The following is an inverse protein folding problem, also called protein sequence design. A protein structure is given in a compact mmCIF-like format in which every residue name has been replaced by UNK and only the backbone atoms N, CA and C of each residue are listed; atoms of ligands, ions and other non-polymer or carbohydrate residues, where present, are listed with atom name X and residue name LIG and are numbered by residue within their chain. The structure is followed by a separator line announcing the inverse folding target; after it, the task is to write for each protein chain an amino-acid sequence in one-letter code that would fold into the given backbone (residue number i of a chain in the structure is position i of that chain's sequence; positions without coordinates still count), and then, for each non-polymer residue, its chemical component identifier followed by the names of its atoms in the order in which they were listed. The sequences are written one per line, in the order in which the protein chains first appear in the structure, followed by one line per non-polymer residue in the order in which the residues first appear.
data_IF_980724114154
#
_entry.id   IF_980724114154
#
_cell.length_a   1.000
_cell.length_b   1.000
_cell.length_c   1.000
_cell.angle_alpha   90.00
_cell.angle_beta   90.00
_cell.angle_gamma   90.00
#
_symmetry.space_group_name_H-M   'P 1'
#
loop_
_entity.id
_entity.type
_entity.pdbx_description
1 polymer ?
#
# COMPACT_ATOMS: atom_id res chain seq x y z
N UNK A 1 -32.82 -37.71 -26.25
CA UNK A 1 -33.35 -36.58 -24.71
C UNK A 1 -34.07 -37.52 -23.82
N UNK A 2 -33.57 -36.79 -22.45
CA UNK A 2 -33.13 -35.93 -21.74
C UNK A 2 -32.75 -36.28 -20.25
N UNK A 3 -31.70 -36.12 -19.51
CA UNK A 3 -31.45 -34.82 -18.69
C UNK A 3 -30.42 -35.13 -18.05
N UNK A 4 -29.32 -33.79 -18.12
CA UNK A 4 -29.32 -32.82 -17.34
C UNK A 4 -27.73 -33.10 -15.84
N UNK A 5 -27.15 -32.30 -16.10
CA UNK A 5 -26.85 -31.60 -14.45
C UNK A 5 -26.01 -32.11 -13.58
N UNK A 6 -24.82 -31.91 -13.64
CA UNK A 6 -24.41 -31.09 -12.59
C UNK A 6 -22.72 -30.91 -12.96
N UNK A 7 -21.68 -30.27 -12.76
CA UNK A 7 -20.32 -29.67 -12.98
C UNK A 7 -19.50 -29.81 -11.64
N UNK A 8 -18.37 -31.36 -11.61
CA UNK A 8 -17.84 -31.15 -10.48
C UNK A 8 -16.42 -30.62 -10.32
N UNK A 9 -16.38 -29.05 -9.86
CA UNK A 9 -15.31 -28.90 -9.24
C UNK A 9 -14.19 -28.25 -10.08
N UNK A 10 -14.10 -27.18 -10.11
CA UNK A 10 -12.53 -26.33 -10.56
C UNK A 10 -11.74 -27.14 -9.51
N UNK A 11 -10.08 -27.08 -10.18
CA UNK A 11 -9.19 -27.30 -9.25
C UNK A 11 -9.13 -26.52 -8.18
N UNK A 12 -9.12 -27.26 -6.70
CA UNK A 12 -8.18 -26.42 -5.67
C UNK A 12 -6.77 -25.83 -5.61
N UNK A 13 -6.69 -26.53 -6.80
CA UNK A 13 -5.21 -25.56 -7.45
C UNK A 13 -5.08 -24.09 -7.44
N UNK A 14 -6.14 -23.24 -7.81
CA UNK A 14 -6.28 -21.84 -8.19
C UNK A 14 -6.60 -21.30 -7.30
N UNK A 15 -6.86 -21.31 -6.17
CA UNK A 15 -7.15 -20.49 -4.95
C UNK A 15 -5.97 -20.25 -4.05
N UNK A 16 -4.76 -20.59 -4.55
CA UNK A 16 -3.58 -20.42 -3.71
C UNK A 16 -2.97 -19.20 -4.38
N UNK A 17 -3.23 -18.79 -5.74
CA UNK A 17 -2.29 -18.06 -6.33
C UNK A 17 -2.52 -16.27 -6.58
N UNK A 18 -3.25 -16.17 -5.96
CA UNK A 18 -3.71 -14.48 -5.49
C UNK A 18 -3.30 -14.15 -4.11
N UNK A 19 -2.50 -14.71 -3.60
CA UNK A 19 -1.57 -14.00 -2.78
C UNK A 19 -0.20 -13.75 -2.96
N UNK A 20 0.18 -13.09 -4.22
CA UNK A 20 0.90 -12.75 -4.57
C UNK A 20 0.94 -12.12 -5.71
N UNK A 21 0.09 -10.93 -5.38
CA UNK A 21 0.66 -9.41 -6.48
C UNK A 21 1.44 -9.34 -6.47
N UNK A 22 1.94 -9.27 -7.69
CA UNK A 22 4.05 -8.60 -7.97
C UNK A 22 3.29 -7.01 -8.05
N UNK A 23 3.22 -6.67 -6.73
CA UNK A 23 3.62 -4.96 -6.53
C UNK A 23 4.53 -4.61 -5.80
N UNK A 24 5.23 -5.95 -5.54
CA UNK A 24 6.58 -5.57 -4.48
C UNK A 24 7.21 -4.76 -4.99
N UNK A 25 7.70 -4.01 -5.70
CA UNK A 25 8.62 -3.90 -7.04
C UNK A 25 8.52 -2.35 -6.56
N UNK A 26 7.23 -1.77 -6.40
CA UNK A 26 7.11 0.33 -6.39
C UNK A 26 6.42 0.29 -4.87
N UNK A 27 5.59 -0.34 -4.40
CA UNK A 27 5.41 -0.46 -3.09
C UNK A 27 6.52 -0.70 -2.08
N UNK A 28 6.94 0.18 -1.25
CA UNK A 28 7.87 -0.36 -0.21
C UNK A 28 7.10 -0.35 1.12
N UNK A 29 7.72 -1.40 2.02
CA UNK A 29 6.97 -1.28 3.30
C UNK A 29 8.14 -1.53 4.71
N UNK A 30 7.72 -1.31 5.74
CA UNK A 30 8.08 -1.43 6.88
C UNK A 30 7.13 -1.13 8.21
N UNK A 31 7.76 -2.59 8.70
CA UNK A 31 6.45 -2.88 10.63
C UNK A 31 7.50 -1.71 11.40
N UNK A 32 6.26 -1.18 12.21
CA UNK A 32 6.50 -0.43 13.19
C UNK A 32 5.17 -0.47 14.18
N UNK A 33 5.35 -0.96 15.70
CA UNK A 33 4.70 -1.20 16.50
C UNK A 33 3.45 -1.72 16.37
N UNK A 34 3.76 -2.88 15.54
CA UNK A 34 2.58 -3.95 15.42
C UNK A 34 1.50 -3.58 13.90
N UNK A 35 2.07 -2.48 13.43
CA UNK A 35 1.45 -1.83 12.25
C UNK A 35 2.40 -2.33 11.39
N UNK A 36 1.93 -2.30 9.66
CA UNK A 36 2.47 -1.99 8.99
C UNK A 36 2.45 -0.81 8.18
N UNK A 37 3.38 -0.04 7.49
CA UNK A 37 3.31 1.36 6.80
C UNK A 37 3.92 0.80 5.69
N UNK A 38 3.41 1.58 4.82
CA UNK A 38 3.27 1.23 2.93
C UNK A 38 3.40 2.32 2.26
N UNK A 39 4.78 2.49 1.35
CA UNK A 39 4.48 3.97 0.74
C UNK A 39 5.06 3.58 -0.46
N UNK A 40 4.85 4.60 -1.45
CA UNK A 40 5.16 4.80 -2.63
C UNK A 40 5.30 5.94 -2.71
N UNK A 41 6.54 6.51 -3.55
CA UNK A 41 6.78 7.26 -4.00
C UNK A 41 6.01 7.53 -5.19
N UNK A 42 5.75 8.63 -5.73
CA UNK A 42 5.13 8.64 -6.87
C UNK A 42 5.59 10.06 -7.58
N UNK A 43 5.49 10.36 -8.74
CA UNK A 43 6.29 11.67 -9.55
C UNK A 43 5.16 12.87 -9.43
N UNK A 44 5.30 14.17 -9.99
CA UNK A 44 4.44 15.24 -9.21
C UNK A 44 3.91 15.54 -10.71
N UNK A 45 2.78 15.20 -10.55
CA UNK A 45 2.15 15.60 -12.24
C UNK A 45 1.87 16.97 -12.35
N UNK A 46 2.53 17.83 -13.44
CA UNK A 46 2.48 19.19 -13.59
C UNK A 46 2.48 19.49 -14.79
N UNK A 47 2.46 21.20 -14.84
CA UNK A 47 3.57 21.26 -16.05
C UNK A 47 4.97 21.38 -16.02
N UNK A 48 5.92 21.55 -17.29
CA UNK A 48 7.01 20.57 -17.37
C UNK A 48 8.01 21.64 -16.45
N UNK A 49 8.27 21.18 -15.48
CA UNK A 49 9.35 22.02 -14.75
C UNK A 49 10.26 20.99 -14.94
N UNK A 50 12.19 21.65 -15.30
CA UNK A 50 13.27 21.12 -15.62
C UNK A 50 13.47 20.20 -14.65
N UNK A 51 12.97 19.97 -13.41
CA UNK A 51 13.62 18.86 -12.66
C UNK A 51 12.45 17.91 -12.09
N UNK A 52 12.42 16.45 -12.22
CA UNK A 52 11.35 15.99 -12.14
C UNK A 52 11.04 15.48 -10.25
N UNK A 53 9.75 16.68 -9.79
CA UNK A 53 9.30 16.20 -8.57
C UNK A 53 8.81 15.03 -8.42
N UNK A 54 8.58 15.08 -6.71
CA UNK A 54 7.97 13.21 -6.45
C UNK A 54 7.28 14.32 -4.91
N UNK A 55 6.40 13.12 -5.25
CA UNK A 55 5.26 12.85 -3.88
C UNK A 55 5.56 11.64 -3.16
N UNK A 56 4.69 11.45 -2.52
CA UNK A 56 4.47 10.37 -1.29
C UNK A 56 2.79 9.93 -1.75
N UNK A 57 2.70 8.41 -1.54
CA UNK A 57 1.15 8.21 -0.80
C UNK A 57 1.94 6.71 -0.12
N UNK A 58 0.98 6.79 0.89
CA UNK A 58 0.77 6.07 1.90
C UNK A 58 -0.15 5.04 2.57
N UNK A 59 -0.53 3.96 2.95
CA UNK A 59 -1.12 3.23 3.84
C UNK A 59 -0.16 3.13 5.20
N UNK A 60 -1.70 3.14 6.10
CA UNK A 60 -0.89 2.23 7.92
C UNK A 60 -1.85 1.21 7.62
N UNK A 61 -1.69 -0.18 8.03
CA UNK A 61 -2.54 -0.97 8.16
C UNK A 61 -1.88 -1.71 9.57
N UNK A 62 -2.83 -2.66 10.26
CA UNK A 62 -2.66 -3.54 11.31
C UNK A 62 -1.72 -4.58 10.48
N UNK A 63 -0.67 -5.45 11.49
CA UNK A 63 -0.06 -6.37 10.64
C UNK A 63 -0.34 -7.35 10.25
N UNK A 64 -0.65 -7.71 9.24
CA UNK A 64 -1.56 -9.10 8.19
C UNK A 64 -2.64 -8.63 7.70
N UNK A 65 -3.14 -7.04 8.19
CA UNK A 65 -4.16 -6.70 6.98
C UNK A 65 -3.76 -6.27 5.44
N UNK A 66 -4.74 -6.11 4.83
CA UNK A 66 -3.99 -5.90 3.59
C UNK A 66 -4.62 -4.52 3.63
N UNK A 67 -3.21 -3.66 2.92
CA UNK A 67 -3.02 -2.35 2.86
C UNK A 67 -3.90 -1.92 1.76
N UNK A 68 -4.38 -2.74 0.96
CA UNK A 68 -4.95 -2.08 -0.33
C UNK A 68 -6.95 -2.36 -0.37
N UNK A 69 -7.30 -3.04 0.54
CA UNK A 69 -8.61 -3.47 0.94
C UNK A 69 -9.23 -1.55 2.02
N UNK A 70 -10.13 -1.40 1.21
CA UNK A 70 -11.00 -0.74 2.31
C UNK A 70 -11.25 -0.61 3.36
N UNK A 71 -11.10 0.15 4.62
CA UNK A 71 -11.57 -0.24 5.70
C UNK A 71 -10.48 -1.44 6.30
N UNK A 72 -9.65 -1.49 6.08
CA UNK A 72 -8.46 -2.53 6.87
C UNK A 72 -6.89 -1.07 6.82
N UNK A 73 -6.83 -0.42 6.01
CA UNK A 73 -6.01 0.21 5.58
C UNK A 73 -6.41 2.18 5.96
N UNK A 74 -5.69 2.83 6.54
CA UNK A 74 -5.51 4.54 6.77
C UNK A 74 -4.73 4.89 5.92
N UNK A 75 -5.30 5.32 4.52
CA UNK A 75 -4.65 6.22 3.56
C UNK A 75 -3.95 7.53 4.03
N UNK A 76 -2.74 7.85 3.75
CA UNK A 76 -2.12 8.89 4.17
C UNK A 76 -1.26 9.43 2.65
N UNK A 77 -1.46 10.49 2.61
CA UNK A 77 -0.57 11.07 1.39
C UNK A 77 0.32 12.99 1.61
N UNK A 78 1.06 13.27 0.93
CA UNK A 78 1.56 14.43 0.92
C UNK A 78 1.84 15.37 -0.37
N UNK A 79 0.94 15.72 -0.79
CA UNK A 79 0.81 16.02 -2.27
C UNK A 79 0.84 17.55 -2.25
N UNK A 80 1.45 18.50 -1.20
CA UNK A 80 1.59 19.92 -1.59
C UNK A 80 3.05 19.89 -1.45
N UNK A 81 3.93 18.92 -0.46
CA UNK A 81 5.13 19.00 -0.63
C UNK A 81 5.85 18.59 -1.47
N UNK A 82 6.70 18.95 -2.52
CA UNK A 82 7.48 18.15 -3.78
C UNK A 82 9.06 17.91 -3.12
N UNK A 83 9.31 16.47 -3.74
CA UNK A 83 10.75 16.33 -3.16
C UNK A 83 11.39 16.00 -4.37
N UNK A 84 12.91 16.23 -4.41
CA UNK A 84 13.85 16.26 -5.40
C UNK A 84 14.04 14.51 -6.02
N UNK A 85 14.04 13.81 -5.16
CA UNK A 85 14.03 12.28 -5.33
C UNK A 85 13.49 11.35 -5.32
N UNK A 86 12.98 10.01 -5.54
CA UNK A 86 12.71 8.88 -5.34
C UNK A 86 12.47 8.84 -3.65
N UNK A 87 13.57 8.58 -3.58
CA UNK A 87 14.02 8.24 -1.78
C UNK A 87 14.13 8.75 -1.16
N UNK A 88 13.97 10.49 -1.30
CA UNK A 88 13.68 11.63 -0.42
C UNK A 88 12.02 11.41 -0.29
N UNK A 89 11.18 11.42 -0.94
CA UNK A 89 9.71 11.08 -0.87
C UNK A 89 9.51 9.63 -0.21
N UNK A 90 10.43 8.96 -0.11
CA UNK A 90 10.01 7.26 0.33
C UNK A 90 10.23 7.60 2.08
N UNK A 91 11.75 8.53 2.33
CA UNK A 91 11.84 8.58 3.15
C UNK A 91 10.79 9.43 4.74
N UNK A 92 10.30 10.36 3.71
CA UNK A 92 9.79 11.08 3.96
C UNK A 92 8.11 10.09 4.21
N UNK A 93 7.73 9.61 2.92
CA UNK A 93 6.39 8.73 3.33
C UNK A 93 6.87 7.85 4.72
N UNK A 94 7.91 7.42 5.01
CA UNK A 94 8.17 6.76 6.33
C UNK A 94 8.06 7.34 7.86
N UNK A 95 8.51 8.66 7.61
CA UNK A 95 8.32 9.50 8.73
C UNK A 95 6.90 9.74 8.93
N UNK A 96 6.31 9.98 8.50
CA UNK A 96 4.61 10.50 8.06
C UNK A 96 3.66 9.24 8.45
N UNK A 97 3.90 7.96 8.13
CA UNK A 97 3.54 6.70 8.35
C UNK A 97 3.74 6.19 9.85
N UNK A 98 5.51 6.39 10.32
CA UNK A 98 5.54 5.75 11.73
C UNK A 98 4.78 6.72 12.91
N UNK A 99 4.92 7.75 12.56
CA UNK A 99 4.40 8.92 13.37
C UNK A 99 2.76 9.05 13.62
N UNK A 100 1.96 8.61 12.35
CA UNK A 100 0.66 7.93 11.88
C UNK A 100 0.36 6.67 12.31
N UNK A 101 1.39 5.40 12.75
CA UNK A 101 1.45 4.44 13.28
C UNK A 101 1.42 4.76 15.23
N UNK A 102 2.24 5.17 15.50
CA UNK A 102 2.58 5.72 16.98
C UNK A 102 1.08 6.37 17.57
N UNK A 103 0.52 7.13 16.84
CA UNK A 103 -1.22 7.90 17.05
C UNK A 103 -2.08 6.68 17.33
N UNK A 104 -1.54 5.66 16.35
CA UNK A 104 -3.03 4.43 15.98
C UNK A 104 -2.81 3.89 17.31
N UNK A 105 -1.69 3.22 17.63
CA UNK A 105 -1.02 2.32 18.29
C UNK A 105 -1.31 2.84 19.99
N UNK A 106 -1.17 4.37 20.01
CA UNK A 106 -1.57 4.93 21.32
C UNK A 106 -3.02 4.91 21.80
N UNK A 107 -3.83 4.99 20.68
CA UNK A 107 -5.11 5.49 20.59
C UNK A 107 -5.73 3.66 21.35
N UNK A 108 -4.68 2.58 20.95
CA UNK A 108 -5.48 1.44 20.86
C UNK A 108 -5.07 0.44 22.68
N UNK A 109 -4.00 1.41 23.35
CA UNK A 109 -3.54 1.50 24.35
C UNK A 109 -4.28 1.92 25.46
#
# INVERSE_FOLDING_TARGET
MPHAGSPAQPNALILKSLATVPEANMWDKIEHNGQEVWVLPVTAYGPPVPETLWHYVGYVCHHGADAHLAGQSRRFQELVATFHSEEEAREAGYDAGRRLADQISTANA
#
